data_IF_080561441095
#
_entry.id   IF_080561441095
#
_cell.length_a   1.000
_cell.length_b   1.000
_cell.length_c   1.000
_cell.angle_alpha   90.00
_cell.angle_beta   90.00
_cell.angle_gamma   90.00
#
_symmetry.space_group_name_H-M   'P 1'
#
loop_
_entity.id
_entity.type
_entity.pdbx_description
1 polymer ?
#
# COMPACT_ATOMS: atom_id res chain seq x y z
N UNK A 1 -15.15 -40.88 22.86
CA UNK A 1 -14.42 -40.38 23.48
C UNK A 1 -13.44 -39.23 22.60
N UNK A 2 -13.66 -38.66 22.31
CA UNK A 2 -13.14 -37.46 21.43
C UNK A 2 -12.30 -36.65 22.20
N UNK A 3 -10.91 -36.29 21.15
CA UNK A 3 -9.54 -35.27 22.18
C UNK A 3 -9.30 -34.50 20.52
N UNK A 4 -9.36 -33.36 20.75
CA UNK A 4 -10.06 -32.08 19.83
C UNK A 4 -8.46 -31.82 19.52
N UNK A 5 -7.92 -31.73 18.46
CA UNK A 5 -6.39 -30.90 17.79
C UNK A 5 -6.78 -29.55 17.60
N UNK A 6 -6.67 -28.71 18.50
CA UNK A 6 -6.16 -27.68 18.69
C UNK A 6 -4.76 -26.85 18.28
N UNK A 7 -4.60 -26.73 17.03
CA UNK A 7 -3.80 -25.74 16.45
C UNK A 7 -3.34 -23.99 16.93
N UNK A 8 -2.72 -24.31 18.11
CA UNK A 8 -2.46 -22.68 18.85
C UNK A 8 -0.78 -22.09 17.50
N UNK A 9 -0.93 -21.02 17.33
CA UNK A 9 0.03 -20.31 16.95
C UNK A 9 1.08 -19.99 17.84
N UNK A 10 2.02 -20.19 17.15
CA UNK A 10 3.32 -20.07 18.29
C UNK A 10 3.62 -18.27 18.31
N UNK A 11 3.77 -18.05 19.14
CA UNK A 11 4.16 -16.64 19.42
C UNK A 11 5.51 -16.54 19.97
N UNK A 12 5.96 -15.71 18.67
CA UNK A 12 7.72 -15.56 18.54
C UNK A 12 8.03 -14.49 19.74
N UNK A 13 7.97 -14.91 20.90
CA UNK A 13 8.43 -13.81 22.00
C UNK A 13 9.96 -13.79 21.58
N UNK A 14 10.49 -12.80 21.09
CA UNK A 14 11.74 -12.90 21.22
C UNK A 14 12.17 -12.26 22.53
N UNK A 15 13.12 -13.16 24.09
CA UNK A 15 13.91 -12.16 25.17
C UNK A 15 14.84 -11.95 24.68
N UNK A 16 15.12 -10.43 24.91
CA UNK A 16 16.57 -9.51 24.79
C UNK A 16 17.40 -10.20 25.45
N UNK A 17 18.34 -10.89 25.54
CA UNK A 17 19.17 -11.17 26.89
C UNK A 17 19.60 -9.84 26.96
N UNK A 18 19.37 -9.43 28.52
CA UNK A 18 20.22 -8.48 29.37
C UNK A 18 21.40 -9.35 29.33
N UNK A 19 22.59 -8.76 28.43
CA UNK A 19 23.94 -8.63 29.05
C UNK A 19 24.73 -7.57 27.90
N UNK A 20 24.63 -6.30 28.62
CA UNK A 20 25.71 -5.61 27.96
C UNK A 20 26.29 -5.50 26.21
N UNK A 21 24.78 -5.35 25.34
CA UNK A 21 24.95 -5.50 24.14
C UNK A 21 25.58 -4.16 23.77
N UNK A 22 26.12 -3.94 22.31
CA UNK A 22 26.16 -2.53 21.61
C UNK A 22 24.78 -2.13 21.91
N UNK A 23 23.52 -2.75 21.82
CA UNK A 23 22.70 -1.80 21.64
C UNK A 23 22.03 -1.64 23.07
N UNK A 24 22.30 -1.72 24.11
CA UNK A 24 22.26 -0.75 25.20
C UNK A 24 23.36 0.34 25.37
N UNK A 25 24.21 0.09 24.94
CA UNK A 25 25.51 1.41 24.94
C UNK A 25 24.94 2.57 23.79
N UNK A 26 24.38 2.10 22.41
CA UNK A 26 23.92 3.17 21.03
C UNK A 26 22.60 3.55 22.53
N UNK A 27 21.73 3.25 22.83
CA UNK A 27 20.64 3.64 23.58
C UNK A 27 20.81 4.57 25.06
N UNK A 28 21.50 4.50 25.37
CA UNK A 28 21.89 5.12 27.11
C UNK A 28 23.31 6.42 26.03
N UNK A 29 23.73 6.29 25.15
CA UNK A 29 24.23 7.58 24.39
C UNK A 29 23.35 8.39 23.67
N UNK A 30 21.93 8.22 23.11
CA UNK A 30 21.14 8.98 22.86
C UNK A 30 20.23 9.06 23.69
N UNK A 31 20.56 9.18 25.22
CA UNK A 31 19.32 9.30 26.42
C UNK A 31 18.13 8.82 25.92
N UNK A 32 18.13 7.43 25.49
CA UNK A 32 16.61 6.68 25.46
C UNK A 32 16.45 5.77 26.07
N UNK A 33 15.62 4.77 26.86
CA UNK A 33 15.58 3.69 27.53
C UNK A 33 14.84 2.75 26.42
N UNK A 34 16.21 1.47 26.36
CA UNK A 34 15.32 0.92 25.47
C UNK A 34 14.36 -0.03 25.64
N UNK A 35 13.68 -0.31 24.58
CA UNK A 35 12.03 -1.29 25.39
C UNK A 35 12.10 -2.39 25.59
N UNK A 36 12.08 -3.33 26.58
CA UNK A 36 11.92 -4.21 27.51
C UNK A 36 10.84 -5.43 26.71
N UNK A 37 10.20 -4.89 25.71
CA UNK A 37 9.12 -6.07 25.33
C UNK A 37 8.96 -5.79 23.79
N UNK A 38 9.30 -6.70 22.76
CA UNK A 38 9.04 -6.36 21.02
C UNK A 38 7.86 -6.84 21.08
N UNK A 39 6.81 -5.78 20.75
CA UNK A 39 5.29 -6.08 20.04
C UNK A 39 6.15 -6.69 18.41
N UNK A 40 4.76 -7.19 17.91
CA UNK A 40 4.79 -7.67 16.94
C UNK A 40 4.99 -6.14 15.77
N UNK A 41 5.74 -6.15 14.91
CA UNK A 41 6.11 -4.83 14.12
C UNK A 41 4.30 -4.61 13.31
N UNK A 42 3.57 -5.61 12.86
CA UNK A 42 2.06 -5.20 12.90
C UNK A 42 1.40 -4.20 13.49
N UNK A 43 1.66 -4.13 14.84
CA UNK A 43 1.71 -3.11 15.75
C UNK A 43 1.71 -1.91 15.35
N UNK A 44 2.75 -1.60 14.07
CA UNK A 44 3.27 -0.29 13.79
C UNK A 44 2.64 -0.02 12.02
N UNK A 45 1.71 -0.82 12.03
CA UNK A 45 1.09 -0.57 10.16
C UNK A 45 0.07 0.54 10.23
N UNK A 46 -0.32 0.63 11.64
CA UNK A 46 -1.29 1.95 11.11
C UNK A 46 -0.24 3.65 11.99
N UNK A 47 -0.77 4.64 11.49
CA UNK A 47 0.22 5.65 10.92
C UNK A 47 -0.49 6.53 12.39
N UNK A 48 -1.60 5.88 13.13
CA UNK A 48 -2.16 6.65 14.31
C UNK A 48 -1.04 5.66 15.26
N UNK A 49 -1.09 4.49 14.83
CA UNK A 49 -0.15 3.99 16.37
C UNK A 49 1.24 3.88 16.57
N UNK A 50 1.95 4.27 15.13
CA UNK A 50 2.93 4.54 15.25
C UNK A 50 3.80 6.05 16.00
N UNK A 51 2.76 7.17 15.18
CA UNK A 51 2.86 8.29 15.76
C UNK A 51 2.70 8.23 17.77
N UNK A 52 1.61 7.66 18.39
CA UNK A 52 1.44 7.70 19.69
C UNK A 52 2.55 6.33 20.22
N UNK A 53 3.68 6.03 19.37
CA UNK A 53 4.15 5.40 20.22
C UNK A 53 5.82 5.75 21.01
N UNK A 54 6.32 5.72 21.47
CA UNK A 54 7.18 6.14 22.59
C UNK A 54 8.60 6.01 21.59
N UNK A 55 9.12 6.94 21.17
CA UNK A 55 10.60 6.78 20.62
C UNK A 55 11.15 6.09 20.98
N UNK A 56 11.64 5.60 21.92
CA UNK A 56 12.36 3.99 22.05
C UNK A 56 11.89 2.92 21.95
N UNK A 57 10.45 2.75 21.43
CA UNK A 57 10.05 1.39 21.28
C UNK A 57 9.96 1.78 19.67
N UNK A 58 9.54 2.68 18.46
CA UNK A 58 9.91 2.78 17.38
C UNK A 58 11.20 2.71 17.12
N UNK A 59 12.29 2.88 17.73
CA UNK A 59 13.64 3.08 17.16
C UNK A 59 14.31 1.46 17.27
N UNK A 60 13.45 0.86 18.33
CA UNK A 60 13.71 -1.13 18.78
C UNK A 60 13.32 -1.52 17.81
N UNK A 61 11.80 -1.46 17.05
CA UNK A 61 11.19 -1.65 15.98
C UNK A 61 11.94 -1.70 14.90
N UNK A 62 12.37 -0.12 13.89
CA UNK A 62 13.07 -0.17 13.57
C UNK A 62 14.75 -0.06 13.00
N UNK A 63 15.16 -0.91 14.33
CA UNK A 63 16.37 -1.43 13.84
C UNK A 63 16.27 -3.34 13.97
N UNK A 64 15.56 -3.68 14.27
CA UNK A 64 15.22 -5.28 14.41
C UNK A 64 14.51 -5.32 13.00
N UNK A 65 14.05 -4.76 12.37
CA UNK A 65 13.81 -5.02 10.90
C UNK A 65 14.79 -5.09 9.55
N UNK A 66 15.12 -3.40 10.24
CA UNK A 66 17.02 -3.21 9.70
C UNK A 66 17.85 -4.39 9.80
N UNK A 67 17.97 -5.16 11.58
CA UNK A 67 18.76 -6.13 11.29
C UNK A 67 18.61 -7.82 10.93
N UNK A 68 17.57 -7.55 10.25
CA UNK A 68 16.40 -8.57 9.70
C UNK A 68 16.98 -8.54 7.88
N UNK A 69 16.75 -7.26 7.97
CA UNK A 69 17.19 -7.06 6.28
C UNK A 69 19.01 -7.21 6.12
N UNK A 70 19.57 -6.63 6.69
CA UNK A 70 21.32 -7.20 7.26
C UNK A 70 21.01 -8.83 6.61
N UNK A 71 20.08 -9.44 8.05
CA UNK A 71 20.35 -10.92 7.50
C UNK A 71 19.79 -11.88 6.40
N UNK A 72 18.88 -11.31 5.87
CA UNK A 72 18.37 -11.43 4.74
C UNK A 72 19.05 -11.27 3.83
N UNK A 73 20.11 -10.05 3.59
CA UNK A 73 20.61 -10.15 2.59
C UNK A 73 22.39 -10.93 2.12
N UNK A 74 22.81 -11.43 3.77
CA UNK A 74 23.67 -12.07 3.54
C UNK A 74 25.29 -11.32 3.68
N UNK A 75 24.82 -10.07 3.51
CA UNK A 75 25.64 -8.94 3.53
C UNK A 75 26.58 -8.66 4.69
N UNK A 76 28.04 -8.90 4.81
CA UNK A 76 29.06 -8.88 6.21
C UNK A 76 28.81 -6.95 6.09
N UNK A 77 28.45 -6.10 7.35
CA UNK A 77 28.51 -5.44 7.41
C UNK A 77 29.24 -4.81 8.32
N UNK A 78 30.70 -4.02 7.76
CA UNK A 78 31.48 -4.03 8.92
C UNK A 78 31.35 -2.70 9.61
N UNK A 79 30.67 -1.76 9.41
CA UNK A 79 30.37 -0.40 9.83
C UNK A 79 28.48 -0.35 9.35
N UNK A 80 27.96 0.62 10.38
CA UNK A 80 26.42 1.06 10.46
C UNK A 80 26.40 2.72 9.67
N UNK A 81 26.96 2.69 8.74
CA UNK A 81 26.97 4.30 7.68
C UNK A 81 25.72 4.53 7.27
N UNK A 82 24.85 6.12 7.29
CA UNK A 82 24.58 6.33 6.84
C UNK A 82 24.37 5.98 4.87
N UNK A 83 25.00 5.54 4.28
CA UNK A 83 25.37 5.09 2.83
C UNK A 83 24.38 4.20 3.17
N UNK A 84 24.61 2.91 3.78
CA UNK A 84 24.08 1.47 3.84
C UNK A 84 22.55 1.78 4.51
N UNK A 85 22.33 2.27 5.30
CA UNK A 85 20.73 2.72 4.73
C UNK A 85 20.29 3.31 3.87
N UNK A 86 20.73 4.33 2.85
CA UNK A 86 20.53 5.08 2.15
C UNK A 86 19.95 3.66 0.81
N UNK A 87 21.49 2.82 0.55
CA UNK A 87 21.54 1.93 0.00
C UNK A 87 19.84 0.83 -0.36
N UNK A 88 19.68 0.46 1.05
CA UNK A 88 18.68 -0.11 1.55
C UNK A 88 17.16 0.45 1.25
N UNK A 89 17.05 1.51 1.52
CA UNK A 89 15.87 2.42 1.24
C UNK A 89 15.45 2.38 -0.30
N UNK A 90 17.06 2.93 -0.95
CA UNK A 90 16.50 2.29 -2.49
C UNK A 90 16.44 0.95 -3.43
N UNK A 91 16.76 0.37 -2.45
CA UNK A 91 16.30 -1.14 -3.09
C UNK A 91 14.99 -1.21 -2.65
N UNK A 92 14.96 -0.81 -1.52
CA UNK A 92 13.30 -1.26 -1.16
C UNK A 92 12.03 -0.72 -2.08
N UNK A 93 12.78 0.92 -2.38
CA UNK A 93 12.18 1.74 -3.37
C UNK A 93 11.82 0.72 -4.82
N UNK A 94 13.52 0.76 -5.35
CA UNK A 94 12.95 -0.41 -6.19
C UNK A 94 11.92 -1.43 -6.84
N UNK A 95 12.00 -2.41 -5.44
CA UNK A 95 11.09 -3.30 -5.12
C UNK A 95 9.80 -3.18 -5.32
N UNK A 96 9.62 -1.66 -4.59
CA UNK A 96 7.78 -1.08 -4.58
C UNK A 96 7.80 -0.81 -5.42
N UNK A 97 8.37 0.32 -6.63
CA UNK A 97 8.19 1.05 -8.01
C UNK A 97 7.97 -0.32 -8.89
N UNK A 98 9.02 -1.38 -8.69
CA UNK A 98 8.41 -2.49 -10.08
C UNK A 98 7.32 -2.91 -9.72
N UNK A 99 7.03 -3.35 -8.56
CA UNK A 99 5.31 -3.94 -8.46
C UNK A 99 4.31 -2.84 -8.43
N UNK A 100 4.77 -1.47 -8.16
CA UNK A 100 3.48 -0.82 -8.77
C UNK A 100 3.72 -0.61 -10.44
N UNK A 101 4.92 -0.35 -10.50
CA UNK A 101 4.69 -0.68 -12.30
C UNK A 101 3.91 -1.67 -13.06
N UNK A 102 4.45 -2.75 -12.58
CA UNK A 102 3.22 -3.87 -13.02
C UNK A 102 1.79 -3.81 -12.49
N UNK A 103 1.68 -3.29 -11.69
CA UNK A 103 0.06 -3.27 -11.20
C UNK A 103 -0.32 -1.61 -12.42
N UNK A 104 0.60 -0.70 -12.42
CA UNK A 104 -0.27 0.47 -13.03
C UNK A 104 0.22 0.10 -14.91
N UNK A 105 1.11 -0.69 -14.97
CA UNK A 105 1.12 -1.26 -16.71
C UNK A 105 0.22 -2.31 -16.94
N UNK A 106 -0.90 -2.84 -16.25
CA UNK A 106 -1.68 -3.76 -16.34
C UNK A 106 -2.55 -3.60 -17.11
N UNK A 107 -2.80 -3.74 -18.17
CA UNK A 107 -4.03 -3.62 -19.59
C UNK A 107 -5.31 -3.38 -18.92
N UNK A 108 -5.63 -4.10 -18.01
CA UNK A 108 -6.78 -3.79 -17.60
C UNK A 108 -7.19 -2.29 -17.00
N UNK A 109 -6.29 -2.09 -15.66
CA UNK A 109 -5.87 -1.20 -15.22
C UNK A 109 -5.71 0.00 -15.98
N UNK A 110 -4.77 0.23 -16.93
CA UNK A 110 -4.94 1.16 -18.26
C UNK A 110 -5.55 1.88 -19.20
N UNK A 111 -7.12 0.68 -19.29
CA UNK A 111 -8.05 1.11 -19.72
C UNK A 111 -8.83 1.62 -19.24
N UNK A 112 -9.23 1.12 -17.66
CA UNK A 112 -10.03 2.00 -16.94
C UNK A 112 -9.31 3.46 -16.54
N UNK A 113 -8.02 3.88 -16.27
CA UNK A 113 -7.53 4.74 -15.87
C UNK A 113 -7.08 6.02 -16.98
N UNK A 114 -7.79 5.71 -18.18
CA UNK A 114 -7.38 6.18 -19.48
C UNK A 114 -8.61 6.88 -19.57
N UNK A 115 -9.78 6.30 -19.59
CA UNK A 115 -11.40 6.34 -19.56
C UNK A 115 -11.47 7.51 -18.36
N UNK A 116 -11.14 6.74 -17.07
CA UNK A 116 -11.25 8.35 -16.21
C UNK A 116 -10.13 9.66 -16.32
N UNK A 117 -9.23 9.35 -16.70
CA UNK A 117 -8.08 10.47 -17.59
C UNK A 117 -9.11 11.42 -18.21
N UNK A 118 -9.43 10.81 -19.19
CA UNK A 118 -9.98 11.59 -20.14
C UNK A 118 -10.99 11.90 -20.02
N UNK A 119 -12.47 11.64 -18.91
CA UNK A 119 -13.24 12.31 -18.14
C UNK A 119 -12.78 12.81 -17.65
N UNK A 120 -11.70 13.03 -16.72
CA UNK A 120 -11.25 14.42 -15.92
C UNK A 120 -11.29 15.37 -16.67
N UNK A 121 -9.87 14.86 -18.00
CA UNK A 121 -9.56 15.96 -18.85
C UNK A 121 -10.63 17.03 -19.32
N UNK A 122 -11.72 16.06 -19.75
CA UNK A 122 -12.82 16.87 -19.99
C UNK A 122 -13.91 17.96 -19.44
N UNK A 123 -13.94 17.27 -18.08
CA UNK A 123 -14.51 17.63 -16.60
C UNK A 123 -13.74 19.16 -16.12
N UNK A 124 -12.13 19.35 -16.40
CA UNK A 124 -10.96 20.37 -15.93
C UNK A 124 -11.04 20.94 -17.19
N UNK A 125 -11.41 21.16 -18.56
CA UNK A 125 -11.42 21.92 -19.30
C UNK A 125 -12.57 22.66 -19.66
N UNK A 126 -13.89 22.28 -19.04
CA UNK A 126 -15.15 22.97 -19.27
C UNK A 126 -15.19 23.77 -18.29
N UNK A 127 -15.96 25.03 -18.58
CA UNK A 127 -15.99 25.80 -17.60
C UNK A 127 -17.54 25.95 -17.52
N UNK A 128 -17.93 25.09 -16.73
CA UNK A 128 -19.03 25.28 -15.76
C UNK A 128 -20.04 26.62 -15.58
N UNK A 129 -19.22 27.67 -15.89
CA UNK A 129 -20.02 28.78 -15.01
C UNK A 129 -20.72 29.27 -16.77
N UNK A 130 -20.31 28.71 -17.77
CA UNK A 130 -21.54 29.38 -18.98
C UNK A 130 -22.63 28.41 -19.00
N UNK A 131 -23.10 27.73 -17.74
CA UNK A 131 -24.44 27.25 -17.79
C UNK A 131 -24.39 25.69 -18.97
N UNK A 132 -22.87 25.31 -19.05
CA UNK A 132 -22.73 23.79 -18.91
C UNK A 132 -23.57 23.13 -18.02
N UNK A 133 -23.84 21.59 -18.75
CA UNK A 133 -23.66 20.43 -17.89
C UNK A 133 -23.15 19.13 -18.56
N UNK A 134 -22.46 18.04 -17.96
CA UNK A 134 -22.10 17.40 -18.17
C UNK A 134 -22.86 15.86 -17.51
N UNK A 135 -23.51 14.78 -18.34
CA UNK A 135 -23.88 14.15 -17.99
C UNK A 135 -23.16 12.81 -18.64
N UNK A 136 -22.89 11.40 -17.55
CA UNK A 136 -22.13 10.75 -17.60
C UNK A 136 -22.78 9.55 -18.08
N UNK A 137 -23.27 8.63 -18.79
CA UNK A 137 -24.05 7.04 -18.72
C UNK A 137 -22.74 5.62 -18.87
N UNK A 138 -22.70 4.98 -18.09
CA UNK A 138 -21.52 3.86 -17.83
C UNK A 138 -22.59 2.66 -18.20
N UNK A 139 -21.99 2.77 -19.89
CA UNK A 139 -22.67 1.54 -20.74
C UNK A 139 -21.13 0.49 -21.54
N UNK A 140 -20.98 -0.38 -21.73
CA UNK A 140 -20.26 -1.09 -22.88
C UNK A 140 -20.37 -0.54 -23.79
N UNK A 141 -19.27 -0.75 -24.61
CA UNK A 141 -20.01 -0.62 -26.69
C UNK A 141 -20.75 -1.93 -26.76
N UNK A 142 -20.39 -2.86 -26.23
CA UNK A 142 -21.44 -4.40 -26.71
C UNK A 142 -22.59 -4.30 -25.91
N UNK A 143 -22.87 -3.66 -24.83
CA UNK A 143 -24.05 -3.79 -24.49
C UNK A 143 -24.40 -2.58 -24.79
N UNK A 144 -24.33 -2.09 -25.43
CA UNK A 144 -24.50 -0.77 -26.75
C UNK A 144 -25.24 -1.13 -28.04
N UNK A 145 -24.23 -2.15 -28.56
CA UNK A 145 -24.53 -2.69 -29.46
C UNK A 145 -25.70 -3.62 -29.31
N UNK A 146 -26.07 -4.51 -28.17
CA UNK A 146 -26.77 -5.39 -28.32
C UNK A 146 -28.24 -4.70 -27.73
N UNK A 147 -28.36 -4.05 -27.31
CA UNK A 147 -29.36 -2.81 -27.28
C UNK A 147 -30.02 -2.56 -28.55
N UNK A 148 -29.26 -1.63 -29.36
CA UNK A 148 -29.64 -1.49 -30.92
C UNK A 148 -30.30 -3.12 -31.68
N UNK A 149 -29.48 -4.07 -31.65
CA UNK A 149 -29.75 -5.00 -31.90
C UNK A 149 -31.32 -5.76 -31.85
N UNK A 150 -31.43 -5.63 -30.39
CA UNK A 150 -32.69 -6.06 -29.63
C UNK A 150 -33.49 -5.38 -29.64
N UNK A 151 -33.91 -4.38 -29.54
CA UNK A 151 -34.60 -3.06 -29.84
C UNK A 151 -35.70 -3.37 -31.82
N UNK A 152 -36.84 -3.26 -31.55
CA UNK A 152 -37.50 -3.82 -32.99
C UNK A 152 -37.08 -2.40 -33.56
N UNK A 153 -37.09 -1.24 -32.96
CA UNK A 153 -37.11 -0.35 -33.48
C UNK A 153 -36.00 1.02 -32.77
N UNK A 154 -35.36 2.17 -33.01
CA UNK A 154 -34.33 2.76 -32.52
C UNK A 154 -35.26 3.76 -31.23
N UNK A 155 -36.22 3.83 -31.62
CA UNK A 155 -36.98 4.79 -30.80
C UNK A 155 -37.63 4.03 -29.40
N UNK A 156 -37.16 2.76 -29.41
CA UNK A 156 -37.37 1.63 -28.62
C UNK A 156 -36.04 1.33 -27.53
N UNK A 157 -34.93 2.21 -28.27
CA UNK A 157 -33.89 1.66 -27.67
C UNK A 157 -33.39 2.11 -26.33
N UNK A 158 -32.83 1.64 -25.04
CA UNK A 158 -32.85 2.12 -23.95
C UNK A 158 -31.89 3.71 -24.01
N UNK A 159 -30.62 3.40 -25.27
CA UNK A 159 -30.38 4.50 -25.11
C UNK A 159 -31.35 5.99 -25.75
N UNK A 160 -32.33 5.67 -26.43
CA UNK A 160 -33.15 6.22 -27.00
C UNK A 160 -34.01 7.05 -25.86
N UNK A 161 -33.94 6.06 -24.97
CA UNK A 161 -34.95 6.44 -23.17
C UNK A 161 -33.80 8.19 -22.75
N UNK A 162 -32.72 7.91 -22.29
CA UNK A 162 -31.70 8.19 -21.62
C UNK A 162 -31.29 9.74 -22.40
N UNK A 163 -31.62 10.07 -23.65
CA UNK A 163 -31.01 11.22 -24.32
C UNK A 163 -32.37 12.38 -24.90
N UNK A 164 -33.74 11.66 -25.12
CA UNK A 164 -34.74 12.07 -26.06
C UNK A 164 -35.72 12.10 -24.57
N UNK A 165 -36.02 11.43 -23.86
CA UNK A 165 -37.48 11.17 -22.75
C UNK A 165 -37.17 11.84 -21.72
#
# INVERSE_FOLDING_TARGET
MSVNTETSPAQGQTTVLEKEGVYASLFEKINLAPASSLGDINAFLDDAALSEAPAGERLTAAMQVFMDCIRKSGQQVEKLDKTLIDHHIAELDFQISRQLDAVMHHHEFQKVESLWRGLKQLVDNTDYRQNVKTEILDVSKDDLRQDFEDAPELIQSGLYWHTYT
#
